data_IF_729834285489
#
_entry.id   IF_729834285489
#
_cell.length_a   1.000
_cell.length_b   1.000
_cell.length_c   1.000
_cell.angle_alpha   90.00
_cell.angle_beta   90.00
_cell.angle_gamma   90.00
#
_symmetry.space_group_name_H-M   'P 1'
#
loop_
_entity.id
_entity.type
_entity.pdbx_description
1 polymer ?
#
# COMPACT_ATOMS: atom_id res chain seq x y z
N UNK A 1 12.61 12.38 -19.99
CA UNK A 1 11.66 12.30 -21.33
C UNK A 1 12.39 11.62 -22.58
N UNK A 2 11.50 10.86 -23.49
CA UNK A 2 11.89 10.51 -24.46
C UNK A 2 11.74 11.01 -25.72
N UNK A 3 12.85 10.14 -26.57
CA UNK A 3 13.01 11.23 -27.68
C UNK A 3 11.71 12.10 -28.69
N UNK A 4 10.89 10.98 -29.03
CA UNK A 4 9.97 10.82 -29.66
C UNK A 4 9.23 12.25 -28.78
N UNK A 5 8.77 12.20 -27.62
CA UNK A 5 7.99 13.28 -27.08
C UNK A 5 8.77 14.60 -27.25
N UNK A 6 10.18 14.69 -27.27
CA UNK A 6 11.16 15.69 -27.08
C UNK A 6 10.57 16.38 -28.55
N UNK A 7 10.61 15.26 -29.60
CA UNK A 7 10.80 15.72 -31.24
C UNK A 7 8.92 16.55 -30.94
N UNK A 8 7.82 15.56 -30.75
CA UNK A 8 5.98 16.19 -30.74
C UNK A 8 6.07 17.68 -29.67
N UNK A 9 7.12 18.02 -29.42
CA UNK A 9 7.10 19.14 -27.81
C UNK A 9 7.85 20.06 -29.23
N UNK A 10 9.11 20.14 -29.73
CA UNK A 10 8.99 20.91 -30.87
C UNK A 10 8.22 20.78 -32.35
N UNK A 11 7.62 19.90 -32.33
CA UNK A 11 6.68 20.23 -33.53
C UNK A 11 5.35 20.86 -33.09
N UNK A 12 5.29 20.60 -32.01
CA UNK A 12 3.92 22.21 -31.24
C UNK A 12 4.32 23.47 -31.01
N UNK A 13 5.81 23.51 -31.04
CA UNK A 13 6.38 24.64 -31.06
C UNK A 13 6.75 25.73 -32.32
N UNK A 14 7.05 24.55 -33.28
CA UNK A 14 6.70 25.10 -34.67
C UNK A 14 5.89 25.47 -35.05
N UNK A 15 4.80 24.59 -34.75
CA UNK A 15 2.96 25.23 -35.22
C UNK A 15 2.75 26.22 -34.32
N UNK A 16 3.01 26.20 -33.43
CA UNK A 16 2.66 27.32 -32.46
C UNK A 16 3.35 28.91 -33.55
N UNK A 17 4.23 29.07 -34.02
CA UNK A 17 4.98 30.13 -34.11
C UNK A 17 5.18 30.29 -35.26
N UNK A 18 4.48 29.36 -36.15
CA UNK A 18 3.34 29.56 -37.59
C UNK A 18 2.03 30.08 -37.22
N UNK A 19 1.33 30.35 -36.08
CA UNK A 19 0.36 30.65 -36.21
C UNK A 19 -0.70 30.61 -36.78
N UNK A 20 -1.27 29.01 -37.15
CA UNK A 20 -1.55 28.18 -37.92
C UNK A 20 -2.48 27.67 -36.65
N UNK A 21 -3.65 27.95 -36.38
CA UNK A 21 -4.50 26.95 -35.06
C UNK A 21 -4.78 25.67 -35.84
N UNK A 22 -5.16 25.18 -36.57
CA UNK A 22 -5.52 23.70 -37.11
C UNK A 22 -4.11 22.95 -36.94
N UNK A 23 -3.22 23.03 -37.41
CA UNK A 23 -1.95 22.60 -37.15
C UNK A 23 -1.25 22.52 -35.51
N UNK A 24 -1.44 23.85 -34.81
CA UNK A 24 -1.23 23.73 -33.62
C UNK A 24 -2.05 22.93 -32.88
N UNK A 25 -3.38 22.67 -33.24
CA UNK A 25 -4.04 21.96 -32.36
C UNK A 25 -3.83 20.68 -32.60
N UNK A 26 -3.58 20.21 -34.46
CA UNK A 26 -3.48 18.62 -34.34
C UNK A 26 -1.93 18.69 -34.03
N UNK A 27 -1.29 19.51 -33.61
CA UNK A 27 0.54 18.82 -33.12
C UNK A 27 -0.01 18.83 -31.23
N UNK A 28 -1.09 19.73 -30.88
CA UNK A 28 -1.41 19.43 -29.50
C UNK A 28 -1.61 18.07 -29.25
N UNK A 29 -2.64 17.58 -30.12
CA UNK A 29 -3.02 16.59 -30.01
C UNK A 29 -2.30 14.81 -30.02
N UNK A 30 -1.48 15.24 -31.18
CA UNK A 30 -0.39 14.21 -31.55
C UNK A 30 0.75 14.04 -30.41
N UNK A 31 1.02 15.24 -29.54
CA UNK A 31 2.27 15.25 -28.22
C UNK A 31 1.04 14.78 -27.37
N UNK A 32 0.01 14.95 -26.98
CA UNK A 32 -1.03 14.34 -25.97
C UNK A 32 -1.01 12.76 -25.98
N UNK A 33 -1.28 12.32 -26.98
CA UNK A 33 -0.62 10.74 -27.69
C UNK A 33 0.70 10.30 -26.80
N UNK A 34 1.46 10.89 -27.56
CA UNK A 34 2.73 10.71 -27.39
C UNK A 34 3.40 10.41 -25.92
N UNK A 35 2.69 11.46 -24.80
CA UNK A 35 2.83 11.84 -23.65
C UNK A 35 2.31 9.85 -23.33
N UNK A 36 1.28 9.73 -23.45
CA UNK A 36 0.49 8.55 -22.69
C UNK A 36 1.19 7.35 -23.38
N UNK A 37 1.70 7.57 -24.75
CA UNK A 37 2.31 6.18 -25.05
C UNK A 37 3.59 5.78 -24.66
N UNK A 38 4.20 7.34 -24.07
CA UNK A 38 5.88 7.03 -23.70
C UNK A 38 5.28 6.65 -22.16
N UNK A 39 4.24 7.03 -21.33
CA UNK A 39 3.93 6.78 -19.91
C UNK A 39 3.45 5.05 -19.86
N UNK A 40 2.85 5.04 -20.88
CA UNK A 40 2.43 3.29 -21.14
C UNK A 40 4.04 1.95 -21.45
N UNK A 41 4.31 3.17 -22.45
CA UNK A 41 5.73 2.08 -22.39
C UNK A 41 6.88 1.75 -21.50
N UNK A 42 6.71 3.07 -20.40
CA UNK A 42 7.56 3.07 -19.41
C UNK A 42 6.65 1.95 -18.62
N UNK A 43 5.77 2.04 -18.19
CA UNK A 43 4.43 1.10 -17.55
C UNK A 43 4.98 -0.45 -17.55
N UNK A 44 5.00 -1.09 -19.33
CA UNK A 44 5.36 -1.93 -19.30
C UNK A 44 6.83 -2.70 -19.18
N UNK A 45 7.62 -1.57 -19.01
CA UNK A 45 8.93 -1.92 -18.93
C UNK A 45 9.22 -2.10 -17.61
N UNK A 46 8.25 -1.21 -16.19
CA UNK A 46 8.87 -1.65 -15.42
C UNK A 46 8.13 -2.81 -14.61
N UNK A 47 6.64 -3.25 -15.15
CA UNK A 47 6.06 -4.49 -14.87
C UNK A 47 6.83 -5.67 -15.33
N UNK A 48 7.43 -5.71 -16.67
CA UNK A 48 8.48 -7.13 -17.09
C UNK A 48 9.65 -7.20 -16.05
N UNK A 49 9.83 -6.42 -15.00
CA UNK A 49 10.57 -6.44 -13.66
C UNK A 49 9.81 -8.06 -12.83
N UNK A 50 8.67 -7.91 -13.04
CA UNK A 50 8.24 -9.09 -11.88
C UNK A 50 7.46 -9.98 -12.93
N UNK A 51 7.25 -10.29 -14.12
CA UNK A 51 6.75 -11.12 -14.67
C UNK A 51 7.52 -12.76 -14.63
N UNK A 52 8.70 -12.40 -14.61
CA UNK A 52 9.75 -13.56 -14.02
C UNK A 52 9.81 -13.65 -12.43
N UNK A 53 9.57 -15.33 -12.04
CA UNK A 53 9.81 -15.71 -10.71
C UNK A 53 11.56 -15.08 -10.17
N UNK A 54 12.31 -13.89 -10.90
CA UNK A 54 13.51 -13.54 -10.51
C UNK A 54 13.53 -12.43 -9.47
N UNK A 55 13.87 -13.21 -8.37
CA UNK A 55 14.09 -11.74 -7.16
C UNK A 55 14.96 -10.88 -7.69
N UNK A 56 16.37 -10.87 -8.65
CA UNK A 56 17.22 -9.68 -9.03
C UNK A 56 16.55 -8.84 -9.96
N UNK A 57 16.00 -9.75 -10.79
CA UNK A 57 15.43 -8.44 -11.80
C UNK A 57 13.85 -7.79 -10.82
N UNK A 58 13.08 -8.50 -10.10
CA UNK A 58 11.45 -8.05 -9.16
C UNK A 58 12.44 -6.70 -8.24
N UNK A 59 13.85 -6.85 -7.82
CA UNK A 59 15.02 -5.59 -7.11
C UNK A 59 15.23 -4.77 -7.97
N UNK A 60 15.62 -5.25 -9.01
CA UNK A 60 15.60 -3.87 -10.24
C UNK A 60 14.61 -2.90 -10.59
N UNK A 61 13.44 -3.74 -10.40
CA UNK A 61 12.38 -2.99 -10.80
C UNK A 61 11.63 -2.25 -9.60
N UNK A 62 12.23 -2.56 -8.29
CA UNK A 62 11.47 -2.32 -6.65
C UNK A 62 12.60 -0.99 -6.61
N UNK A 63 13.67 -0.79 -7.40
CA UNK A 63 15.02 0.34 -7.42
C UNK A 63 14.37 1.61 -8.27
N UNK A 64 13.85 0.94 -9.80
CA UNK A 64 13.67 1.56 -10.54
C UNK A 64 12.51 2.44 -9.89
N UNK A 65 11.65 2.19 -9.52
CA UNK A 65 10.02 2.81 -8.73
C UNK A 65 10.56 3.94 -7.49
N UNK A 66 10.97 2.87 -6.64
CA UNK A 66 11.45 4.06 -5.27
C UNK A 66 12.71 4.90 -5.75
N UNK A 67 13.34 4.90 -6.98
CA UNK A 67 14.64 5.70 -7.05
C UNK A 67 15.62 5.49 -6.11
N UNK A 68 15.76 4.40 -5.41
CA UNK A 68 16.53 3.96 -4.49
C UNK A 68 18.07 3.91 -4.91
N UNK A 69 18.69 4.79 -4.64
CA UNK A 69 20.38 4.60 -4.91
C UNK A 69 21.05 4.10 -3.81
N UNK A 70 21.70 2.86 -4.29
CA UNK A 70 22.51 2.07 -3.24
C UNK A 70 24.02 3.34 -2.86
N UNK A 71 24.70 3.71 -2.13
CA UNK A 71 25.17 4.53 -1.43
C UNK A 71 26.17 3.20 -1.20
N UNK A 72 27.37 3.65 -2.05
CA UNK A 72 28.55 2.59 -1.90
C UNK A 72 29.32 3.29 -0.40
N UNK A 73 29.29 4.15 0.18
CA UNK A 73 29.74 4.29 1.31
C UNK A 73 28.89 4.51 2.25
N UNK A 74 27.87 3.57 2.47
CA UNK A 74 27.64 3.05 4.05
C UNK A 74 28.52 2.47 4.19
N UNK A 75 29.73 2.76 5.12
CA UNK A 75 30.11 1.63 6.23
C UNK A 75 28.91 1.48 7.17
N UNK A 76 28.51 0.29 6.70
CA UNK A 76 27.64 -0.56 7.60
C UNK A 76 28.49 -1.13 8.51
N UNK A 77 28.74 -0.40 9.83
CA UNK A 77 29.04 -1.28 10.92
C UNK A 77 28.05 -2.41 11.26
N UNK A 78 27.56 -3.60 9.90
CA UNK A 78 26.40 -4.24 10.33
C UNK A 78 27.49 -5.38 11.02
N UNK A 79 27.47 -5.07 12.96
CA UNK A 79 27.99 -5.86 13.59
C UNK A 79 26.88 -6.63 13.98
N UNK A 80 27.73 -7.99 13.93
CA UNK A 80 26.38 -9.13 14.52
C UNK A 80 25.53 -8.91 15.44
N UNK A 81 26.35 -8.29 17.06
CA UNK A 81 25.47 -7.47 17.94
C UNK A 81 24.00 -7.11 17.61
N UNK A 82 23.82 -6.13 16.69
CA UNK A 82 22.71 -5.18 16.07
C UNK A 82 21.81 -6.05 15.65
N UNK A 83 22.52 -7.03 14.71
CA UNK A 83 21.42 -7.88 14.36
C UNK A 83 20.59 -9.05 15.43
N UNK A 84 21.46 -9.47 16.20
CA UNK A 84 21.01 -10.25 17.24
C UNK A 84 19.94 -9.42 18.06
N UNK A 85 20.23 -8.13 18.61
CA UNK A 85 19.30 -6.93 19.43
C UNK A 85 18.17 -6.72 18.69
N UNK A 86 18.22 -6.75 17.10
CA UNK A 86 16.98 -6.76 16.05
C UNK A 86 16.18 -7.49 16.58
N UNK A 87 16.33 -9.18 16.32
CA UNK A 87 15.90 -10.26 16.49
C UNK A 87 15.06 -10.19 17.75
N UNK A 88 15.98 -10.20 19.05
CA UNK A 88 15.75 -10.03 20.23
C UNK A 88 14.13 -9.50 20.53
N UNK A 89 14.22 -7.73 19.62
CA UNK A 89 13.30 -6.35 20.07
C UNK A 89 11.93 -7.15 19.11
N UNK A 90 11.89 -7.85 17.89
CA UNK A 90 10.85 -8.50 16.99
C UNK A 90 9.91 -9.70 17.78
N UNK A 91 11.33 -10.63 18.56
CA UNK A 91 11.00 -11.86 19.25
C UNK A 91 10.30 -12.06 19.93
N UNK A 92 10.25 -10.37 20.96
CA UNK A 92 9.53 -10.23 22.65
C UNK A 92 8.01 -10.26 21.98
N UNK A 93 7.27 -10.33 20.94
CA UNK A 93 5.93 -10.25 20.44
C UNK A 93 5.90 -11.70 20.54
N UNK A 94 6.67 -12.53 19.93
CA UNK A 94 6.17 -14.01 20.08
C UNK A 94 6.49 -14.83 21.12
N UNK A 95 5.76 -14.00 22.46
CA UNK A 95 5.73 -14.73 23.85
C UNK A 95 4.10 -15.99 23.64
N UNK A 96 5.46 -17.15 23.51
CA UNK A 96 4.33 -18.47 24.08
C UNK A 96 3.76 -18.06 25.52
N UNK A 97 2.57 -17.84 26.14
CA UNK A 97 2.65 -17.26 26.97
C UNK A 97 3.06 -18.28 28.12
N UNK A 98 3.64 -18.32 29.15
CA UNK A 98 4.35 -19.10 29.74
C UNK A 98 3.38 -18.24 31.56
N UNK A 99 2.36 -18.30 31.11
CA UNK A 99 1.26 -18.22 32.46
C UNK A 99 0.41 -19.07 32.51
N UNK A 100 0.01 -19.84 33.74
CA UNK A 100 -0.62 -20.88 34.06
C UNK A 100 -1.94 -21.22 33.31
N UNK A 101 -1.71 -22.24 32.58
CA UNK A 101 -3.24 -22.64 31.84
C UNK A 101 -4.24 -22.55 32.35
N UNK A 102 -5.19 -21.28 31.76
CA UNK A 102 -6.36 -20.94 31.72
C UNK A 102 -7.14 -22.37 31.35
N UNK A 103 -7.89 -22.93 32.30
CA UNK A 103 -8.68 -24.51 31.69
C UNK A 103 -9.04 -24.42 30.52
N UNK A 104 -9.13 -25.55 29.58
CA UNK A 104 -9.08 -25.91 28.35
C UNK A 104 -10.83 -25.26 27.92
N UNK A 105 -11.49 -26.07 28.73
CA UNK A 105 -12.79 -25.54 28.18
C UNK A 105 -13.50 -24.18 28.38
N UNK A 106 -12.69 -23.39 28.74
CA UNK A 106 -12.80 -21.95 28.72
C UNK A 106 -12.45 -21.44 27.54
N UNK A 107 -11.39 -21.55 26.50
CA UNK A 107 -10.72 -21.42 25.51
C UNK A 107 -11.30 -21.89 24.58
N UNK A 108 -11.82 -22.94 24.49
CA UNK A 108 -12.86 -24.02 23.54
C UNK A 108 -14.39 -23.33 23.43
N UNK A 109 -14.49 -22.34 24.90
CA UNK A 109 -16.15 -21.58 24.05
C UNK A 109 -15.76 -20.75 23.60
N UNK A 110 -14.96 -20.16 23.76
CA UNK A 110 -14.45 -18.37 23.14
C UNK A 110 -14.07 -19.15 21.80
N UNK A 111 -13.18 -20.27 21.13
CA UNK A 111 -12.97 -20.26 19.36
C UNK A 111 -14.12 -21.05 19.37
N UNK A 112 -15.21 -21.75 19.69
CA UNK A 112 -16.61 -22.02 19.06
C UNK A 112 -17.23 -20.98 18.60
N UNK A 113 -17.33 -19.85 19.05
CA UNK A 113 -18.14 -18.94 18.49
C UNK A 113 -17.63 -18.39 16.74
N UNK A 114 -18.47 -19.24 15.90
CA UNK A 114 -17.41 -19.15 14.29
C UNK A 114 -18.38 -17.39 14.42
N UNK A 115 -16.93 -16.91 13.51
CA UNK A 115 -17.50 -15.55 12.94
C UNK A 115 -18.22 -14.70 12.27
N UNK A 116 -19.68 -14.85 12.51
CA UNK A 116 -20.78 -15.02 12.04
C UNK A 116 -20.65 -13.82 11.04
N UNK A 117 -20.08 -13.26 9.70
CA UNK A 117 -20.31 -12.22 8.97
C UNK A 117 -21.86 -12.56 8.11
N UNK A 118 -22.69 -12.29 7.91
CA UNK A 118 -23.85 -12.27 7.61
C UNK A 118 -24.02 -11.59 6.10
N UNK A 119 -23.82 -13.18 5.31
CA UNK A 119 -23.87 -12.61 3.75
C UNK A 119 -24.50 -11.10 3.42
N UNK A 120 -25.01 -10.97 4.16
CA UNK A 120 -26.08 -9.42 3.92
C UNK A 120 -25.11 -7.80 4.40
N UNK A 121 -23.71 -8.75 5.35
CA UNK A 121 -23.08 -7.49 5.69
C UNK A 121 -21.70 -7.44 4.47
N UNK A 122 -21.53 -8.52 4.21
CA UNK A 122 -20.55 -9.00 3.30
C UNK A 122 -21.20 -8.23 1.50
N UNK A 123 -22.50 -8.73 1.39
CA UNK A 123 -22.87 -7.77 0.76
C UNK A 123 -23.53 -6.17 0.65
N UNK A 124 -23.14 -5.73 1.76
CA UNK A 124 -23.23 -3.84 2.03
C UNK A 124 -21.81 -3.54 1.25
N UNK A 125 -21.02 -4.39 1.81
CA UNK A 125 -19.12 -3.83 1.37
C UNK A 125 -19.17 -3.94 -0.08
N UNK A 126 -19.99 -4.88 -0.75
CA UNK A 126 -19.84 -5.23 -2.48
C UNK A 126 -20.42 -4.74 -3.50
N UNK A 127 -21.51 -4.05 -2.68
CA UNK A 127 -22.16 -3.08 -4.22
C UNK A 127 -21.29 -2.17 -4.98
N UNK A 128 -20.57 -2.04 -4.28
CA UNK A 128 -19.36 -0.91 -5.05
C UNK A 128 -18.15 -1.57 -5.07
N UNK A 129 -17.91 -2.74 -4.04
CA UNK A 129 -16.22 -3.03 -3.43
C UNK A 129 -15.70 -2.72 -2.98
N UNK A 130 -15.66 -1.30 -2.47
CA UNK A 130 -15.08 0.38 -1.95
C UNK A 130 -15.67 -0.16 -0.05
N UNK A 131 -14.96 0.35 1.04
CA UNK A 131 -14.93 0.52 2.04
C UNK A 131 -15.51 1.81 2.49
N UNK A 132 -16.53 2.21 3.12
CA UNK A 132 -16.95 3.33 2.91
C UNK A 132 -16.87 3.86 4.81
N UNK A 133 -16.91 5.10 5.40
CA UNK A 133 -16.54 5.37 6.55
C UNK A 133 -17.95 5.30 7.96
N UNK A 134 -18.82 4.69 7.33
CA UNK A 134 -20.16 3.98 8.52
C UNK A 134 -19.59 2.30 8.55
N UNK A 135 -18.62 1.59 7.32
CA UNK A 135 -19.28 0.56 7.26
C UNK A 135 -17.49 0.47 7.74
N UNK A 136 -16.51 1.20 7.57
CA UNK A 136 -15.18 1.41 8.22
C UNK A 136 -15.19 1.67 10.02
N UNK A 137 -16.26 2.35 10.34
CA UNK A 137 -16.53 2.27 12.13
C UNK A 137 -17.10 1.39 12.48
N UNK A 138 -17.83 0.33 11.36
CA UNK A 138 -18.41 -0.82 12.07
C UNK A 138 -17.50 -2.12 12.29
N UNK A 139 -16.43 -2.31 11.35
CA UNK A 139 -15.33 -3.01 11.04
C UNK A 139 -14.41 -2.96 12.56
N UNK A 140 -13.62 -1.73 12.48
CA UNK A 140 -13.18 -1.06 13.40
C UNK A 140 -13.89 -1.51 15.25
N UNK A 141 -15.04 -1.26 15.64
CA UNK A 141 -15.59 -1.77 16.81
C UNK A 141 -15.25 -3.90 16.70
N UNK A 142 -15.38 -4.16 15.61
CA UNK A 142 -15.24 -5.24 15.48
C UNK A 142 -14.28 -5.83 15.58
N UNK A 143 -12.91 -5.18 15.00
CA UNK A 143 -11.64 -5.08 15.40
C UNK A 143 -11.30 -5.38 16.61
N UNK A 144 -11.88 -4.25 17.11
CA UNK A 144 -10.88 -3.89 19.04
C UNK A 144 -11.63 -5.13 19.62
N UNK A 145 -13.12 -5.45 19.17
CA UNK A 145 -13.28 -6.90 20.23
C UNK A 145 -12.79 -8.06 20.01
N UNK A 146 -12.09 -8.30 18.69
CA UNK A 146 -11.71 -9.73 18.45
C UNK A 146 -9.93 -9.40 18.93
N UNK A 147 -9.27 -8.17 18.68
CA UNK A 147 -8.22 -8.01 18.94
C UNK A 147 -7.90 -8.34 20.29
N UNK A 148 -8.44 -7.96 21.07
CA UNK A 148 -8.68 -7.06 22.51
C UNK A 148 -8.32 -6.63 22.79
N UNK A 149 -7.87 -5.68 21.76
CA UNK A 149 -6.76 -4.32 21.77
C UNK A 149 -8.07 -3.49 23.28
N UNK A 150 -6.61 -2.72 24.33
CA UNK A 150 -7.27 -2.22 25.08
C UNK A 150 -6.29 -1.25 26.20
N UNK A 151 -6.35 -0.62 26.81
CA UNK A 151 -5.49 0.56 27.51
C UNK A 151 -4.23 -0.31 28.01
N UNK A 152 -4.53 -1.45 28.58
CA UNK A 152 -3.36 -2.21 29.15
C UNK A 152 -2.70 -3.34 27.90
N UNK A 153 -3.43 -3.97 26.89
CA UNK A 153 -3.16 -4.57 26.05
C UNK A 153 -3.30 -3.59 24.22
N UNK A 154 -2.43 -2.86 24.21
CA UNK A 154 -2.06 -2.00 23.00
C UNK A 154 -2.16 -2.87 22.02
N UNK A 155 -2.94 -2.43 20.74
CA UNK A 155 -2.42 -3.30 19.16
C UNK A 155 -2.18 -2.07 18.12
N UNK A 156 -1.13 -2.46 17.72
CA UNK A 156 -0.64 -1.77 16.37
C UNK A 156 -1.93 -2.01 14.89
N UNK A 157 -2.48 -1.04 14.54
CA UNK A 157 -3.12 -1.19 13.45
C UNK A 157 -2.63 -0.01 12.72
N UNK A 158 -1.85 -0.77 10.93
CA UNK A 158 -1.88 0.36 10.21
C UNK A 158 -2.56 0.11 8.79
N UNK A 159 -2.60 1.50 8.61
CA UNK A 159 -3.71 1.42 7.40
C UNK A 159 -2.88 2.77 6.16
N UNK A 160 -3.66 2.28 5.09
CA UNK A 160 -3.44 3.35 4.27
C UNK A 160 -3.98 4.67 4.04
N UNK A 161 -4.43 5.01 4.83
CA UNK A 161 -4.71 6.52 5.30
C UNK A 161 -6.03 7.32 4.17
N UNK A 162 -6.82 6.22 3.95
CA UNK A 162 -8.04 6.03 3.00
C UNK A 162 -8.75 6.86 3.77
N UNK A 163 -9.70 8.27 2.54
CA UNK A 163 -10.75 8.93 3.62
C UNK A 163 -12.11 8.38 4.34
N UNK A 164 -12.10 7.20 3.90
CA UNK A 164 -13.05 6.35 4.71
C UNK A 164 -12.34 5.84 5.93
N UNK A 165 -10.92 6.00 6.36
CA UNK A 165 -10.66 5.86 7.63
C UNK A 165 -10.38 6.86 8.76
N UNK A 166 -10.42 7.97 8.44
CA UNK A 166 -10.32 9.55 8.96
C UNK A 166 -11.35 9.86 9.59
N UNK A 167 -12.49 9.06 9.66
CA UNK A 167 -13.84 9.66 10.67
C UNK A 167 -13.31 10.26 12.00
N UNK A 168 -14.03 11.38 12.73
CA UNK A 168 -13.82 11.20 13.64
C UNK A 168 -14.05 10.37 14.54
N UNK A 169 -15.44 9.88 14.66
CA UNK A 169 -16.47 8.71 15.15
C UNK A 169 -15.04 7.51 15.13
N UNK A 170 -14.77 7.41 14.31
CA UNK A 170 -12.72 6.26 14.23
C UNK A 170 -12.67 6.73 15.37
N UNK A 171 -11.72 7.89 15.29
CA UNK A 171 -10.89 8.26 16.20
C UNK A 171 -10.98 8.08 17.42
N UNK A 172 -12.32 8.72 17.69
CA UNK A 172 -12.91 8.74 19.33
C UNK A 172 -12.89 7.45 19.90
N UNK A 173 -13.60 5.81 18.75
CA UNK A 173 -12.99 4.95 19.33
C UNK A 173 -12.06 4.21 19.44
N UNK A 174 -10.96 4.96 18.94
CA UNK A 174 -9.61 4.21 18.90
C UNK A 174 -8.71 4.70 20.14
N UNK A 175 -9.21 5.86 20.72
CA UNK A 175 -8.95 6.58 22.24
C UNK A 175 -9.48 6.01 23.31
N UNK A 176 -10.78 5.67 23.43
CA UNK A 176 -11.05 5.07 24.31
C UNK A 176 -10.51 3.75 24.86
#
# INVERSE_FOLDING_TARGET
MTRDVQLLLKDRNMAFRSSDRELYSAARSKLKRGIRDAKAAYRRRIESHFEDSNPRRAWQGIRQITNYKYSTNQNTSSSAPLADQLNHFFSRFEVVSTEPAMPIATVSAYISQPLNIQTADVIRMYKTGWINTQLFTKWMKHFILQSGASVDHKVLLILDNHQSQLSIETYELCME
#
